data_IF_634562536741
#
_entry.id   IF_634562536741
#
_cell.length_a   1.000
_cell.length_b   1.000
_cell.length_c   1.000
_cell.angle_alpha   90.00
_cell.angle_beta   90.00
_cell.angle_gamma   90.00
#
_symmetry.space_group_name_H-M   'P 1'
#
loop_
_entity.id
_entity.type
_entity.pdbx_description
1 polymer ?
#
# COMPACT_ATOMS: atom_id res chain seq x y z
N UNK A 1 6.84 8.10 0.19
CA UNK A 1 7.90 8.48 1.62
C UNK A 1 8.89 7.70 1.60
N UNK A 2 9.12 6.44 1.39
CA UNK A 2 9.82 5.35 1.28
C UNK A 2 11.34 5.74 1.60
N UNK A 3 12.00 6.60 1.03
CA UNK A 3 13.70 6.74 1.29
C UNK A 3 13.84 7.25 2.52
N UNK A 4 12.92 8.15 2.89
CA UNK A 4 12.55 8.96 4.33
C UNK A 4 12.99 7.91 5.19
N UNK A 5 11.83 6.74 5.17
CA UNK A 5 11.89 5.99 6.05
C UNK A 5 13.32 5.32 6.31
N UNK A 6 13.54 4.57 5.08
CA UNK A 6 14.72 3.52 5.16
C UNK A 6 16.22 4.51 6.39
N UNK A 7 16.29 5.42 5.53
CA UNK A 7 17.41 6.35 6.37
C UNK A 7 16.94 6.68 7.84
N UNK A 8 15.64 6.55 8.22
CA UNK A 8 15.20 6.88 9.38
C UNK A 8 15.42 5.50 10.52
N UNK A 9 15.09 4.78 10.05
CA UNK A 9 15.09 3.24 10.43
C UNK A 9 16.72 2.17 10.61
N UNK A 10 17.68 3.19 9.65
CA UNK A 10 18.48 2.74 9.64
C UNK A 10 18.61 1.63 8.58
N UNK A 11 18.00 1.17 7.73
CA UNK A 11 17.76 -0.12 7.15
C UNK A 11 18.50 0.11 5.67
N UNK A 12 19.45 -0.45 5.43
CA UNK A 12 20.49 -0.28 3.75
C UNK A 12 19.72 -1.07 2.64
N UNK A 13 19.47 -2.08 3.55
CA UNK A 13 19.13 -3.28 2.12
C UNK A 13 17.48 -3.24 1.37
N UNK A 14 17.44 -2.37 0.39
CA UNK A 14 15.73 -2.13 -0.11
C UNK A 14 15.02 -3.76 -0.31
N UNK A 15 15.62 -4.43 -0.53
CA UNK A 15 15.26 -5.86 -0.98
C UNK A 15 14.66 -6.09 0.82
N UNK A 16 14.69 -6.31 1.72
CA UNK A 16 14.12 -6.13 3.04
C UNK A 16 13.00 -5.37 3.71
N UNK A 17 12.33 -5.04 2.30
CA UNK A 17 11.26 -3.48 2.59
C UNK A 17 10.43 -4.23 1.94
N UNK A 18 9.08 -3.83 2.74
CA UNK A 18 7.75 -4.23 2.09
C UNK A 18 6.82 -3.15 1.99
N UNK A 19 6.87 -2.41 0.97
CA UNK A 19 5.70 -0.94 0.69
C UNK A 19 4.26 -1.48 0.38
N UNK A 20 3.40 -1.48 1.58
CA UNK A 20 2.04 -0.97 1.72
C UNK A 20 1.55 -0.45 1.22
N UNK A 21 0.46 -0.27 0.20
CA UNK A 21 -0.29 1.02 0.16
C UNK A 21 -1.35 0.58 -1.24
N UNK A 22 -2.43 1.46 -0.93
CA UNK A 22 -4.28 1.09 -1.74
C UNK A 22 -4.37 1.60 -3.02
N UNK A 23 -2.76 3.00 -3.31
CA UNK A 23 -2.64 3.31 -3.76
C UNK A 23 -1.82 3.22 -5.40
N UNK A 24 -2.24 3.40 -6.54
CA UNK A 24 -0.86 2.90 -7.51
C UNK A 24 0.34 3.63 -7.58
N UNK A 25 0.07 5.00 -7.47
CA UNK A 25 1.06 6.10 -6.78
C UNK A 25 2.34 4.91 -6.25
N UNK A 26 1.48 5.01 -4.70
CA UNK A 26 1.93 4.57 -3.59
C UNK A 26 2.73 3.08 -3.60
N UNK A 27 2.33 2.09 -4.34
CA UNK A 27 2.96 0.58 -5.27
C UNK A 27 3.70 1.26 -6.08
N UNK A 28 3.78 2.23 -7.40
CA UNK A 28 4.98 2.72 -8.48
C UNK A 28 6.21 3.04 -7.01
N UNK A 29 5.85 3.37 -6.20
CA UNK A 29 7.10 4.23 -5.31
C UNK A 29 8.05 3.00 -4.99
N UNK A 30 7.19 1.89 -4.33
CA UNK A 30 7.99 0.66 -4.54
C UNK A 30 8.73 0.14 -4.74
N UNK A 31 7.66 -0.37 -6.19
CA UNK A 31 8.66 -0.89 -7.52
C UNK A 31 9.38 -0.32 -8.21
N UNK A 32 9.51 1.10 -8.04
CA UNK A 32 10.54 2.22 -8.57
C UNK A 32 11.85 1.88 -7.89
N UNK A 33 11.61 1.95 -6.53
CA UNK A 33 12.52 1.79 -5.77
C UNK A 33 13.31 0.48 -5.39
N UNK A 34 12.41 -0.74 -5.95
CA UNK A 34 13.21 -2.14 -6.27
C UNK A 34 12.93 -3.02 -4.73
N UNK A 35 11.71 -2.69 -3.95
CA UNK A 35 11.75 -3.32 -2.38
C UNK A 35 10.35 -4.21 -3.10
N UNK A 36 9.57 -4.83 -2.37
CA UNK A 36 8.36 -5.67 -2.29
C UNK A 36 7.32 -4.97 -2.40
N UNK A 37 5.95 -5.10 -3.07
CA UNK A 37 4.86 -4.18 -2.67
C UNK A 37 3.50 -5.02 -2.82
N UNK A 38 2.89 -4.44 -1.50
CA UNK A 38 1.65 -5.33 -1.65
C UNK A 38 0.48 -3.87 -1.65
N UNK A 39 -0.44 -4.64 -2.63
CA UNK A 39 -1.64 -3.35 -2.14
C UNK A 39 -2.90 -4.03 -1.74
N UNK A 40 -3.53 -3.14 -1.09
CA UNK A 40 -4.57 -3.13 -0.59
C UNK A 40 -6.17 -3.20 -1.59
N UNK A 41 -6.78 -4.10 -1.25
CA UNK A 41 -7.48 -4.22 -2.42
C UNK A 41 -9.28 -3.81 -1.89
N UNK A 42 -9.27 -3.42 -0.51
CA UNK A 42 -10.76 -3.15 -0.17
C UNK A 42 -10.73 -1.87 1.03
N UNK A 43 -9.88 -1.58 1.73
CA UNK A 43 -9.78 -0.64 3.00
C UNK A 43 -9.15 0.42 2.13
N UNK A 44 -9.25 1.03 0.78
CA UNK A 44 -8.72 1.80 0.20
C UNK A 44 -9.26 2.57 -0.22
N UNK A 45 -8.21 3.45 -1.22
CA UNK A 45 -8.59 4.23 -2.14
C UNK A 45 -9.39 4.11 -3.49
N UNK A 46 -9.06 2.75 -3.83
CA UNK A 46 -9.72 1.84 -5.00
C UNK A 46 -11.03 1.78 -4.81
N UNK A 47 -11.18 1.24 -3.30
CA UNK A 47 -13.29 1.14 -3.18
C UNK A 47 -13.95 2.32 -2.89
N UNK A 48 -13.06 3.01 -1.97
CA UNK A 48 -13.46 4.53 -1.45
C UNK A 48 -14.53 4.52 -0.10
N UNK A 49 -15.43 3.54 0.18
CA UNK A 49 -16.29 3.38 0.56
C UNK A 49 -15.57 3.18 2.41
N UNK A 50 -16.69 3.78 3.11
CA UNK A 50 -16.62 3.47 4.83
C UNK A 50 -16.53 1.90 4.93
N UNK A 51 -16.25 1.72 6.30
CA UNK A 51 -16.51 0.12 6.54
C UNK A 51 -17.60 -0.12 6.34
N UNK A 52 -19.02 0.80 6.98
CA UNK A 52 -20.08 0.75 7.16
C UNK A 52 -21.04 0.82 6.04
N UNK A 53 -20.46 1.33 5.27
CA UNK A 53 -21.29 1.36 3.49
C UNK A 53 -20.28 0.24 2.75
N UNK A 54 -18.74 -0.11 2.97
CA UNK A 54 -18.58 -1.74 2.41
C UNK A 54 -19.48 -2.56 2.74
N UNK A 55 -19.85 -2.61 4.17
CA UNK A 55 -20.38 -3.69 5.30
C UNK A 55 -22.20 -3.83 4.92
N UNK A 56 -22.34 -2.97 4.15
CA UNK A 56 -23.61 -3.15 3.49
C UNK A 56 -23.95 -3.39 2.15
N UNK A 57 -23.10 -3.43 1.69
CA UNK A 57 -22.61 -4.06 0.41
C UNK A 57 -23.51 -5.50 -0.02
N UNK A 58 -24.34 -6.38 -0.43
CA UNK A 58 -24.29 -7.61 -0.80
C UNK A 58 -22.92 -8.57 -1.19
N UNK A 59 -22.91 -10.15 -1.24
CA UNK A 59 -21.88 -9.98 -1.88
C UNK A 59 -21.32 -10.55 -2.86
N UNK A 60 -22.20 -9.71 -4.05
CA UNK A 60 -21.95 -10.13 -5.35
C UNK A 60 -21.72 -8.16 -5.85
N UNK A 61 -22.09 -7.40 -4.95
CA UNK A 61 -21.65 -5.96 -5.32
C UNK A 61 -20.51 -5.77 -4.82
#
# INVERSE_FOLDING_TARGET
>A
MLWKNLIQFDVSDIKTVLKVDDTVVGIDEGLNAGCWTVGLAISGNEVGLSFEEWSALSVNE
#
